data_IF_704109508903
#
_entry.id   IF_704109508903
#
_cell.length_a   1.000
_cell.length_b   1.000
_cell.length_c   1.000
_cell.angle_alpha   90.00
_cell.angle_beta   90.00
_cell.angle_gamma   90.00
#
_symmetry.space_group_name_H-M   'P 1'
#
loop_
_entity.id
_entity.type
_entity.pdbx_description
1 polymer ?
#
# COMPACT_ATOMS: atom_id res chain seq x y z
N UNK A 1 22.81 21.78 -22.54
CA UNK A 1 23.27 21.48 -23.31
C UNK A 1 24.73 21.33 -22.80
N UNK A 2 25.32 20.05 -22.25
CA UNK A 2 26.52 20.60 -21.59
C UNK A 2 27.68 21.07 -22.59
N UNK A 3 28.64 21.55 -21.92
CA UNK A 3 29.89 22.56 -22.87
C UNK A 3 30.95 21.55 -23.25
N UNK A 4 31.65 21.58 -24.23
CA UNK A 4 32.77 20.54 -23.96
C UNK A 4 33.98 21.55 -23.71
N UNK A 5 34.93 20.59 -23.47
CA UNK A 5 36.32 21.13 -23.28
C UNK A 5 36.45 22.59 -23.67
N UNK A 6 36.76 21.71 -25.44
CA UNK A 6 36.80 23.17 -26.14
C UNK A 6 36.45 24.37 -25.68
N UNK A 7 34.67 24.12 -25.32
CA UNK A 7 33.89 25.68 -25.39
C UNK A 7 34.29 26.01 -23.91
N UNK A 8 34.98 25.42 -23.11
CA UNK A 8 35.46 26.26 -21.85
C UNK A 8 36.90 26.36 -21.80
N UNK A 9 37.72 26.43 -22.90
CA UNK A 9 38.61 26.97 -23.31
C UNK A 9 38.80 27.73 -23.92
N UNK A 10 37.51 28.04 -24.78
CA UNK A 10 37.35 29.65 -25.64
C UNK A 10 36.85 30.35 -24.80
N UNK A 11 36.35 30.20 -23.33
CA UNK A 11 35.20 31.11 -23.35
C UNK A 11 36.57 31.36 -21.95
N UNK A 12 37.18 30.54 -21.32
CA UNK A 12 38.38 31.20 -20.98
C UNK A 12 39.40 32.13 -20.87
N UNK A 13 39.95 31.91 -22.34
CA UNK A 13 40.39 32.45 -23.70
C UNK A 13 40.09 34.07 -23.63
N UNK A 14 38.22 34.06 -23.57
CA UNK A 14 37.80 35.51 -23.54
C UNK A 14 37.97 36.53 -22.44
N UNK A 15 38.02 35.89 -21.17
CA UNK A 15 38.23 36.28 -19.76
C UNK A 15 39.61 36.54 -19.91
N UNK A 16 40.89 36.31 -20.60
CA UNK A 16 41.92 36.41 -20.42
C UNK A 16 42.39 37.98 -20.69
N UNK A 17 42.97 38.45 -20.30
CA UNK A 17 43.51 40.01 -20.65
C UNK A 17 43.97 39.82 -21.81
N UNK A 18 44.30 41.47 -22.48
CA UNK A 18 45.20 40.63 -23.87
C UNK A 18 46.71 41.27 -23.57
N UNK A 19 47.49 41.20 -24.02
CA UNK A 19 48.98 41.70 -24.08
C UNK A 19 50.04 40.31 -24.44
N UNK A 20 51.28 41.15 -24.39
CA UNK A 20 52.40 40.10 -24.44
C UNK A 20 52.64 39.21 -23.63
N UNK A 21 52.22 39.56 -22.03
CA UNK A 21 52.28 38.69 -20.98
C UNK A 21 51.31 37.68 -21.38
N UNK A 22 50.50 37.20 -22.18
CA UNK A 22 49.23 36.26 -22.21
C UNK A 22 49.62 35.64 -23.71
N UNK A 23 50.15 34.68 -24.05
CA UNK A 23 51.13 34.29 -25.37
C UNK A 23 49.48 33.28 -25.90
N UNK A 24 48.68 33.40 -26.75
CA UNK A 24 47.86 32.16 -27.27
C UNK A 24 48.76 31.20 -28.28
N UNK A 25 49.46 31.25 -27.81
CA UNK A 25 50.29 30.07 -28.73
C UNK A 25 49.78 28.52 -28.16
N UNK A 26 49.22 27.68 -28.91
CA UNK A 26 48.58 26.72 -28.73
C UNK A 26 50.09 25.73 -28.00
N UNK A 27 51.00 26.07 -27.82
CA UNK A 27 51.85 24.86 -27.01
C UNK A 27 52.12 25.65 -25.95
N UNK A 28 51.68 26.82 -25.60
CA UNK A 28 52.38 27.37 -24.37
C UNK A 28 51.85 26.64 -23.11
N UNK A 29 52.88 27.19 -21.78
CA UNK A 29 52.51 26.96 -20.72
C UNK A 29 51.13 27.15 -20.02
N UNK A 30 50.74 28.42 -20.49
CA UNK A 30 49.35 29.09 -20.11
C UNK A 30 47.97 28.37 -20.72
N UNK A 31 48.67 28.23 -22.09
CA UNK A 31 47.30 26.63 -22.41
C UNK A 31 46.94 25.79 -22.19
N UNK A 32 48.07 25.34 -21.68
CA UNK A 32 47.91 23.97 -20.44
C UNK A 32 47.08 24.07 -19.56
N UNK A 33 47.61 24.69 -18.94
CA UNK A 33 46.92 25.62 -17.35
C UNK A 33 45.69 25.75 -18.08
N UNK A 34 45.00 26.35 -18.90
CA UNK A 34 43.65 26.83 -19.18
C UNK A 34 42.85 25.38 -19.57
N UNK A 35 43.62 24.70 -20.24
CA UNK A 35 43.27 23.32 -20.54
C UNK A 35 42.81 22.56 -19.57
N UNK A 36 43.68 22.51 -18.55
CA UNK A 36 43.64 21.97 -17.29
C UNK A 36 42.37 21.89 -16.75
N UNK A 37 41.97 23.55 -16.39
CA UNK A 37 41.06 23.93 -15.67
C UNK A 37 39.38 24.18 -16.94
N UNK A 38 39.85 24.35 -17.97
CA UNK A 38 38.63 23.49 -18.77
C UNK A 38 37.97 22.31 -18.68
N UNK A 39 38.84 21.48 -18.95
CA UNK A 39 38.54 19.68 -18.25
C UNK A 39 38.01 20.03 -17.13
N UNK A 40 37.95 20.61 -16.04
CA UNK A 40 37.18 20.40 -14.46
C UNK A 40 36.34 21.12 -15.11
N UNK A 41 36.24 22.37 -15.45
CA UNK A 41 34.70 22.83 -16.15
C UNK A 41 34.02 22.19 -16.75
N UNK A 42 34.17 21.30 -17.90
CA UNK A 42 33.60 20.28 -18.29
C UNK A 42 32.85 18.88 -17.36
N UNK A 43 33.90 18.84 -16.68
CA UNK A 43 33.66 17.81 -15.52
C UNK A 43 32.70 18.04 -14.55
N UNK A 44 32.75 19.27 -14.28
CA UNK A 44 31.47 19.47 -13.46
C UNK A 44 30.34 19.70 -14.17
N UNK A 45 29.82 20.59 -15.05
CA UNK A 45 28.79 20.67 -16.31
C UNK A 45 28.44 19.35 -16.95
N UNK A 46 28.95 18.61 -16.61
CA UNK A 46 28.88 17.02 -17.38
C UNK A 46 27.74 16.49 -15.91
N UNK A 47 28.64 16.73 -14.62
CA UNK A 47 27.78 16.24 -13.16
C UNK A 47 26.55 17.39 -12.76
N UNK A 48 26.64 18.27 -13.13
CA UNK A 48 25.12 19.02 -12.90
C UNK A 48 24.61 18.72 -13.74
N UNK A 49 24.65 18.22 -14.52
CA UNK A 49 24.32 17.56 -16.03
C UNK A 49 22.96 16.43 -16.00
N UNK A 50 24.20 15.50 -14.80
CA UNK A 50 23.53 14.62 -14.32
C UNK A 50 22.47 14.55 -13.29
N UNK A 51 22.99 15.66 -12.68
CA UNK A 51 21.89 15.84 -11.48
C UNK A 51 21.05 16.28 -11.63
N UNK A 52 20.35 16.47 -12.64
CA UNK A 52 18.47 17.16 -13.66
C UNK A 52 18.06 15.71 -13.66
N UNK A 53 18.40 14.61 -14.42
CA UNK A 53 18.30 13.22 -14.81
C UNK A 53 17.93 12.63 -13.04
N UNK A 54 19.31 12.58 -12.07
CA UNK A 54 18.90 12.26 -10.74
C UNK A 54 18.14 13.17 -10.16
N UNK A 55 17.33 14.13 -9.72
CA UNK A 55 16.22 14.15 -9.35
C UNK A 55 15.00 13.50 -9.47
N UNK A 56 14.98 13.07 -11.06
CA UNK A 56 14.14 12.37 -11.42
C UNK A 56 13.86 10.81 -10.52
N UNK A 57 12.89 10.61 -9.87
CA UNK A 57 12.81 9.00 -8.94
C UNK A 57 12.67 8.06 -10.23
N UNK A 58 12.02 8.36 -11.67
CA UNK A 58 12.22 7.34 -12.25
C UNK A 58 13.33 6.91 -13.06
N UNK A 59 14.37 8.21 -13.08
CA UNK A 59 15.66 7.78 -13.75
C UNK A 59 17.09 7.83 -12.62
N UNK A 60 16.76 8.32 -11.37
CA UNK A 60 17.51 8.78 -10.21
C UNK A 60 18.54 7.09 -10.38
N UNK A 61 19.44 6.91 -10.10
CA UNK A 61 20.79 5.96 -9.74
C UNK A 61 21.53 6.41 -9.00
N UNK A 62 22.09 7.11 -8.54
CA UNK A 62 23.06 7.50 -7.35
C UNK A 62 22.51 8.19 -6.31
N UNK A 63 21.68 9.12 -6.44
CA UNK A 63 20.64 9.69 -5.48
C UNK A 63 19.58 8.79 -5.28
N UNK A 64 19.44 7.48 -5.63
CA UNK A 64 18.23 6.60 -5.26
C UNK A 64 18.24 6.70 -3.71
N UNK A 65 18.86 5.97 -3.41
CA UNK A 65 19.47 6.01 -1.64
C UNK A 65 18.55 7.25 -1.01
N UNK A 66 18.63 7.98 -1.66
CA UNK A 66 18.27 9.55 -0.69
C UNK A 66 17.11 10.00 -0.82
N UNK A 67 16.09 9.60 -2.09
CA UNK A 67 15.09 9.93 -2.44
C UNK A 67 14.24 8.41 -1.59
N UNK A 68 14.65 7.57 -1.46
CA UNK A 68 14.25 6.58 -0.87
C UNK A 68 13.75 6.86 0.79
N UNK A 69 15.24 7.75 1.14
CA UNK A 69 15.52 7.76 2.53
C UNK A 69 13.99 9.09 2.80
N UNK A 70 13.74 10.13 2.03
CA UNK A 70 13.26 11.27 2.63
C UNK A 70 11.59 10.62 2.30
N UNK A 71 11.11 9.34 1.47
CA UNK A 71 9.70 8.79 0.70
C UNK A 71 9.69 8.09 2.17
N UNK A 72 10.51 7.62 2.71
CA UNK A 72 10.21 6.60 4.27
C UNK A 72 10.77 5.25 3.43
N UNK A 73 11.15 4.77 2.69
CA UNK A 73 11.27 3.79 1.87
C UNK A 73 12.65 2.96 2.34
N UNK A 74 12.80 1.73 2.73
CA UNK A 74 11.84 0.45 2.70
C UNK A 74 10.03 0.97 3.44
N UNK A 75 9.32 0.54 3.41
CA UNK A 75 8.12 0.95 3.88
C UNK A 75 7.80 -0.43 4.87
N UNK A 76 7.40 -0.46 6.22
CA UNK A 76 6.79 -1.31 6.54
C UNK A 76 5.82 -2.49 6.18
N UNK A 77 4.87 -2.03 4.79
CA UNK A 77 3.58 -2.92 4.14
C UNK A 77 4.71 -3.19 2.59
N UNK A 78 5.66 -2.84 2.25
CA UNK A 78 5.90 -3.06 1.48
C UNK A 78 7.25 -3.90 1.00
N UNK A 79 7.61 -4.18 2.16
CA UNK A 79 8.79 -5.01 2.32
C UNK A 79 10.40 -4.49 1.37
N UNK A 80 11.51 -4.86 1.50
CA UNK A 80 12.71 -4.69 0.75
C UNK A 80 12.34 -4.95 -1.08
N UNK A 81 12.71 -4.04 -1.96
CA UNK A 81 12.71 -3.98 -3.36
C UNK A 81 13.92 -4.78 -3.78
N UNK A 82 14.04 -5.68 -4.49
CA UNK A 82 15.33 -6.68 -5.08
C UNK A 82 16.09 -6.11 -5.80
N UNK A 83 14.73 -5.13 -6.76
CA UNK A 83 15.57 -4.90 -8.18
C UNK A 83 15.75 -3.25 -8.44
N UNK A 84 17.28 -2.21 -8.96
CA UNK A 84 16.88 -1.07 -8.94
C UNK A 84 15.75 -0.28 -9.70
N UNK A 85 15.03 -1.17 -10.34
CA UNK A 85 13.69 -0.66 -11.40
C UNK A 85 12.45 -0.92 -10.64
N UNK A 86 12.41 -2.12 -9.79
CA UNK A 86 11.26 -1.84 -8.47
C UNK A 86 11.58 -0.60 -7.31
N UNK A 87 12.40 -0.42 -7.07
CA UNK A 87 12.97 0.70 -6.49
C UNK A 87 12.57 2.04 -6.83
N UNK A 88 13.17 2.65 -8.00
CA UNK A 88 12.85 3.32 -8.43
C UNK A 88 11.00 3.31 -8.96
N UNK A 89 10.37 2.11 -9.27
CA UNK A 89 8.71 2.88 -9.50
C UNK A 89 8.64 2.48 -8.50
N UNK A 90 8.63 2.17 -6.85
CA UNK A 90 8.05 2.61 -5.45
C UNK A 90 8.27 3.91 -5.31
N UNK A 91 9.61 4.21 -5.41
CA UNK A 91 9.80 6.08 -5.13
C UNK A 91 9.12 6.75 -5.46
N UNK A 92 8.97 6.33 -6.89
CA UNK A 92 7.96 7.34 -8.32
C UNK A 92 6.43 7.64 -7.47
N UNK A 93 6.24 6.20 -7.21
CA UNK A 93 4.75 5.78 -6.80
C UNK A 93 4.41 6.39 -5.64
N UNK A 94 5.19 6.95 -4.66
CA UNK A 94 5.36 7.12 -3.40
C UNK A 94 5.55 8.90 -3.56
N UNK A 95 6.02 9.07 -4.09
CA UNK A 95 6.19 10.55 -4.68
C UNK A 95 5.09 11.58 -5.35
N UNK A 96 4.22 10.72 -5.93
CA UNK A 96 3.07 11.21 -7.12
C UNK A 96 1.94 10.76 -6.11
N UNK A 97 2.10 9.84 -4.88
CA UNK A 97 0.86 9.62 -4.49
C UNK A 97 0.33 10.46 -3.75
N UNK A 98 -0.63 11.47 -4.19
CA UNK A 98 -1.51 12.37 -3.76
C UNK A 98 -2.60 11.41 -2.66
N UNK A 99 -2.39 11.87 -1.70
CA UNK A 99 -2.96 11.00 -0.62
C UNK A 99 -4.67 11.77 -0.89
N UNK A 100 -5.94 10.73 -0.27
CA UNK A 100 -7.29 10.75 -1.03
C UNK A 100 -8.10 10.08 0.43
N UNK A 101 -9.30 10.95 0.51
CA UNK A 101 -10.57 10.51 1.30
C UNK A 101 -11.56 10.04 0.62
N UNK A 102 -11.70 9.49 -0.25
CA UNK A 102 -12.90 9.24 -1.05
C UNK A 102 -12.47 7.63 -1.88
N UNK A 103 -13.53 6.85 -1.71
CA UNK A 103 -13.57 5.03 -1.83
C UNK A 103 -12.87 5.10 -3.21
N UNK A 104 -13.02 5.66 -4.21
CA UNK A 104 -12.25 5.47 -5.61
C UNK A 104 -10.59 5.59 -5.40
N UNK A 105 -10.45 6.13 -4.77
CA UNK A 105 -8.73 6.18 -4.39
C UNK A 105 -8.36 5.06 -3.49
N UNK A 106 -8.68 4.06 -2.54
CA UNK A 106 -8.81 2.94 -1.66
C UNK A 106 -9.07 2.31 -2.37
N UNK A 107 -9.69 2.16 -3.67
CA UNK A 107 -10.31 1.36 -4.88
C UNK A 107 -8.57 1.04 -5.74
N UNK A 108 -8.23 2.40 -6.54
CA UNK A 108 -7.15 2.39 -6.80
C UNK A 108 -5.69 2.00 -6.21
N UNK A 109 -5.50 2.20 -5.37
CA UNK A 109 -4.67 1.45 -4.62
C UNK A 109 -4.60 0.38 -4.12
N UNK A 110 -5.45 -0.27 -3.95
CA UNK A 110 -5.54 -1.76 -4.12
C UNK A 110 -5.33 -2.38 -5.12
N UNK A 111 -5.94 -1.36 -6.46
CA UNK A 111 -5.81 -2.42 -7.71
C UNK A 111 -4.31 -1.95 -8.71
N UNK A 112 -3.12 -1.14 -7.96
CA UNK A 112 -2.06 -0.87 -8.04
C UNK A 112 -0.94 -1.82 -7.41
N UNK A 113 -2.05 -2.75 -5.91
CA UNK A 113 -0.93 -3.82 -5.58
C UNK A 113 -1.65 -4.89 -6.34
N UNK A 114 -2.58 -4.90 -7.46
CA UNK A 114 -3.13 -6.55 -7.69
C UNK A 114 -4.21 -6.85 -7.48
N UNK A 115 -4.78 -6.39 -6.31
CA UNK A 115 -6.41 -6.75 -5.41
C UNK A 115 -7.27 -5.97 -6.49
N UNK A 116 -8.48 -6.67 -6.47
CA UNK A 116 -9.40 -6.15 -6.79
C UNK A 116 -10.50 -6.33 -5.84
N UNK A 117 -10.99 -5.30 -5.13
CA UNK A 117 -11.93 -4.40 -3.99
C UNK A 117 -13.01 -3.87 -4.06
N UNK A 118 -14.00 -4.41 -3.35
CA UNK A 118 -15.21 -3.47 -3.29
C UNK A 118 -15.72 -2.54 -1.72
N UNK A 119 -15.90 -1.44 -1.87
CA UNK A 119 -15.93 -0.82 -0.61
C UNK A 119 -17.13 -0.48 -0.31
N UNK A 120 -17.96 -0.89 0.95
CA UNK A 120 -19.12 -0.63 1.79
C UNK A 120 -19.23 0.10 2.44
N UNK A 121 -19.77 1.17 2.67
CA UNK A 121 -19.57 2.34 3.63
C UNK A 121 -21.61 2.09 4.77
N UNK A 122 -21.27 2.04 5.99
CA UNK A 122 -22.41 1.70 6.81
C UNK A 122 -22.81 3.13 7.29
N UNK A 123 -24.18 3.15 7.08
CA UNK A 123 -25.26 4.48 7.51
C UNK A 123 -25.70 4.24 8.82
N UNK A 124 -25.65 4.83 9.90
CA UNK A 124 -26.83 4.42 11.13
C UNK A 124 -27.90 4.62 10.93
N UNK A 125 -28.84 4.39 11.81
CA UNK A 125 -30.21 4.54 11.28
C UNK A 125 -30.76 5.97 12.21
N UNK A 126 -31.15 6.66 11.63
CA UNK A 126 -31.92 7.90 12.06
C UNK A 126 -33.13 8.01 12.01
N UNK A 127 -33.87 8.15 13.25
CA UNK A 127 -35.36 8.83 13.41
C UNK A 127 -36.02 9.92 12.25
N UNK A 128 -36.59 9.32 11.65
CA UNK A 128 -37.39 10.29 10.48
C UNK A 128 -36.92 9.51 9.35
N UNK A 129 -35.58 9.13 9.23
CA UNK A 129 -35.05 9.09 7.67
C UNK A 129 -35.08 7.40 7.07
N UNK A 130 -34.68 6.16 8.59
CA UNK A 130 -35.21 5.04 8.44
C UNK A 130 -36.23 4.36 8.65
N UNK A 131 -36.22 3.50 7.43
CA UNK A 131 -37.80 2.63 7.94
C UNK A 131 -37.73 1.65 8.77
N UNK A 132 -38.99 1.08 8.93
CA UNK A 132 -39.35 -0.33 9.97
C UNK A 132 -38.47 -1.31 8.99
N UNK A 133 -37.75 -2.27 9.37
CA UNK A 133 -36.68 -3.16 9.18
C UNK A 133 -35.25 -2.86 8.62
N UNK A 134 -35.19 -1.36 8.65
CA UNK A 134 -33.53 -0.98 8.83
C UNK A 134 -32.72 -1.47 9.56
N UNK A 135 -31.46 -1.88 9.46
CA UNK A 135 -30.43 -2.45 10.36
C UNK A 135 -29.91 -1.35 11.44
N UNK A 136 -31.11 -1.15 12.85
CA UNK A 136 -30.71 -0.41 14.19
C UNK A 136 -29.32 -0.70 14.54
N UNK A 137 -28.16 -0.23 14.49
CA UNK A 137 -26.91 -0.40 15.24
C UNK A 137 -26.49 1.18 15.66
N UNK A 138 -25.35 0.72 16.25
CA UNK A 138 -24.82 1.90 17.20
C UNK A 138 -24.08 2.85 15.63
N UNK A 139 -24.81 4.37 16.63
CA UNK A 139 -24.34 5.62 15.32
C UNK A 139 -23.00 5.42 15.06
N UNK A 140 -21.91 4.93 16.04
CA UNK A 140 -20.50 4.85 15.55
C UNK A 140 -19.61 4.23 14.37
N UNK A 141 -20.99 3.10 14.14
CA UNK A 141 -20.83 2.46 12.50
C UNK A 141 -20.47 3.17 11.42
N UNK A 142 -20.90 4.58 11.82
CA UNK A 142 -20.45 5.58 10.16
C UNK A 142 -19.36 5.77 10.15
N UNK A 143 -18.03 5.08 11.13
CA UNK A 143 -16.56 5.35 11.20
C UNK A 143 -15.93 3.91 10.64
N UNK A 144 -17.09 2.70 10.54
CA UNK A 144 -16.80 1.42 9.88
C UNK A 144 -16.88 1.75 8.86
N UNK A 145 -16.01 0.85 7.71
CA UNK A 145 -16.78 0.52 6.46
C UNK A 145 -15.37 -0.77 6.12
N UNK A 146 -16.76 -1.83 5.16
CA UNK A 146 -16.37 -2.74 5.26
C UNK A 146 -15.61 -2.90 3.36
N UNK A 147 -14.49 -3.53 3.58
CA UNK A 147 -13.73 -4.17 2.42
C UNK A 147 -13.62 -5.26 1.72
N UNK A 148 -14.54 -5.56 0.40
CA UNK A 148 -14.41 -6.90 -0.19
C UNK A 148 -13.17 -7.29 -0.79
N UNK A 149 -12.61 -7.71 -0.39
CA UNK A 149 -11.20 -8.43 -1.11
C UNK A 149 -11.84 -9.48 -2.26
N UNK A 150 -11.89 -9.04 -3.72
CA UNK A 150 -12.38 -10.55 -4.35
C UNK A 150 -10.84 -11.56 -4.88
N UNK A 151 -10.98 -13.13 -4.63
CA UNK A 151 -9.30 -13.95 -4.84
C UNK A 151 -10.31 -14.74 -5.58
N UNK A 152 -9.23 -15.18 -6.81
CA UNK A 152 -9.59 -16.31 -7.42
C UNK A 152 -9.23 -18.14 -6.68
N UNK A 153 -10.24 -18.80 -7.22
CA UNK A 153 -9.56 -20.44 -6.76
C UNK A 153 -8.87 -20.37 -7.02
N UNK A 154 -7.59 -21.30 -5.51
CA UNK A 154 -6.45 -21.67 -5.29
C UNK A 154 -5.66 -20.68 -4.81
N UNK A 155 -6.12 -19.12 -4.46
CA UNK A 155 -5.58 -18.79 -3.96
C UNK A 155 -5.47 -18.19 -2.37
N UNK A 156 -6.59 -19.33 -1.83
CA UNK A 156 -6.56 -19.82 -0.34
C UNK A 156 -5.56 -20.61 0.04
N UNK A 157 -4.63 -20.82 0.87
CA UNK A 157 -4.26 -21.83 1.54
C UNK A 157 -4.59 -21.76 2.65
N UNK A 158 -4.88 -23.36 3.42
CA UNK A 158 -5.71 -23.56 4.31
C UNK A 158 -4.71 -24.84 5.16
N UNK A 159 -4.79 -24.73 5.95
CA UNK A 159 -4.11 -25.48 7.47
C UNK A 159 -4.55 -26.88 7.19
N UNK A 160 -3.47 -27.75 7.42
CA UNK A 160 -3.19 -28.96 6.98
C UNK A 160 -3.20 -29.76 7.79
N UNK A 161 -3.89 -30.82 8.66
CA UNK A 161 -3.78 -31.50 9.67
C UNK A 161 -2.50 -32.48 9.66
N UNK A 162 -1.84 -32.10 10.13
CA UNK A 162 -0.23 -32.89 10.43
C UNK A 162 0.56 -31.97 9.71
N UNK A 163 0.51 -30.39 9.14
CA UNK A 163 1.49 -29.58 8.58
C UNK A 163 1.49 -28.52 9.09
N UNK A 164 0.40 -27.97 10.42
CA UNK A 164 0.15 -27.17 11.04
C UNK A 164 1.12 -26.67 12.41
N UNK A 165 1.34 -25.62 12.66
CA UNK A 165 1.74 -25.34 14.34
C UNK A 165 0.59 -24.86 14.79
N UNK A 166 0.66 -24.84 16.35
CA UNK A 166 -0.27 -23.84 17.00
C UNK A 166 -0.09 -22.83 16.95
N UNK A 167 -0.78 -21.66 16.29
CA UNK A 167 -0.51 -20.45 16.30
C UNK A 167 -0.74 -20.02 14.49
N UNK A 168 -0.42 -21.17 13.69
CA UNK A 168 -0.95 -20.81 12.16
C UNK A 168 -2.10 -20.36 11.82
N UNK A 169 -2.46 -19.46 11.03
CA UNK A 169 -4.17 -19.56 10.70
C UNK A 169 -4.63 -20.27 10.02
N UNK A 170 -5.65 -20.87 10.25
CA UNK A 170 -6.54 -21.72 10.10
C UNK A 170 -6.99 -22.11 8.50
N UNK A 171 -6.94 -20.57 7.93
CA UNK A 171 -6.81 -20.18 6.32
C UNK A 171 -6.30 -18.89 6.11
N UNK A 172 -5.47 -19.03 5.23
CA UNK A 172 -4.98 -17.17 4.48
C UNK A 172 -5.05 -17.29 3.38
N UNK A 173 -5.34 -15.80 2.71
CA UNK A 173 -5.13 -15.37 1.69
C UNK A 173 -3.43 -14.77 1.10
N UNK A 174 -2.66 -15.91 0.76
CA UNK A 174 -1.38 -14.87 0.24
C UNK A 174 -1.05 -13.78 0.01
N UNK A 175 -0.21 -12.56 0.50
CA UNK A 175 0.06 -11.50 0.14
C UNK A 175 -1.26 -10.43 0.53
N UNK A 176 -2.10 -11.03 1.12
CA UNK A 176 -3.24 -9.91 1.42
C UNK A 176 -2.72 -8.88 2.51
N UNK A 177 -1.24 -9.35 2.97
CA UNK A 177 -0.87 -8.77 4.17
C UNK A 177 -0.84 -7.29 3.95
N UNK A 178 -0.01 -7.77 2.92
CA UNK A 178 0.34 -5.98 1.88
C UNK A 178 -0.50 -5.01 1.74
N UNK A 179 -1.68 -5.68 1.21
CA UNK A 179 -3.92 -4.92 1.09
C UNK A 179 -3.38 -4.45 2.48
N UNK A 180 -3.83 -5.11 3.08
CA UNK A 180 -4.16 -4.83 4.75
C UNK A 180 -3.35 -3.35 5.40
N UNK A 181 -1.88 -3.88 5.21
CA UNK A 181 -0.70 -2.93 5.84
C UNK A 181 -1.37 -1.40 5.21
N UNK A 182 -1.26 -1.66 3.78
CA UNK A 182 -1.53 -0.37 2.98
C UNK A 182 -2.91 0.27 3.51
N UNK A 183 -3.53 -0.66 3.06
CA UNK A 183 -4.82 0.32 3.71
C UNK A 183 -5.16 0.79 4.93
N UNK A 184 -4.27 -0.35 6.13
CA UNK A 184 -4.73 0.24 7.55
C UNK A 184 -3.89 1.58 7.91
N UNK A 185 -2.64 1.43 7.06
CA UNK A 185 -1.66 2.98 6.98
C UNK A 185 -2.51 4.42 6.78
N UNK A 186 -3.07 4.16 5.49
CA UNK A 186 -4.14 5.17 4.17
C UNK A 186 -5.41 5.83 5.07
N UNK A 187 -6.16 4.91 5.65
CA UNK A 187 -6.79 4.93 6.15
C UNK A 187 -6.93 6.34 7.36
N UNK A 188 -8.15 7.20 7.43
CA UNK A 188 -8.07 7.88 8.89
C UNK A 188 -8.34 7.43 10.10
N UNK A 189 -7.34 7.87 10.40
CA UNK A 189 -7.40 7.11 12.12
C UNK A 189 -8.19 6.77 12.90
N UNK A 190 -9.42 7.80 13.12
CA UNK A 190 -10.64 7.62 13.51
C UNK A 190 -11.54 6.46 13.16
N UNK A 191 -11.68 5.98 11.87
CA UNK A 191 -12.18 5.13 10.91
C UNK A 191 -11.52 3.49 11.07
N UNK A 192 -12.71 2.83 10.97
CA UNK A 192 -12.05 1.19 10.81
C UNK A 192 -12.86 0.51 10.34
N UNK A 193 -11.29 -0.25 9.48
CA UNK A 193 -11.79 -1.01 8.18
C UNK A 193 -12.04 -2.43 8.73
N UNK A 194 -13.53 -2.95 7.76
CA UNK A 194 -14.09 -4.51 8.20
C UNK A 194 -13.67 -5.65 7.52
N UNK A 195 -13.25 -6.49 6.97
CA UNK A 195 -12.16 -7.23 5.70
C UNK A 195 -13.71 -8.45 6.08
N UNK A 196 -13.89 -8.47 3.98
CA UNK A 196 -14.48 -9.35 4.03
C UNK A 196 -13.79 -9.88 2.70
N UNK A 197 -13.49 -11.20 2.53
CA UNK A 197 -12.57 -11.74 1.72
C UNK A 197 -13.92 -13.04 0.62
N UNK A 198 -14.26 -12.78 -0.36
CA UNK A 198 -14.96 -12.79 -2.12
C UNK A 198 -14.15 -13.62 -2.16
N UNK A 199 -14.71 -15.12 -2.82
CA UNK A 199 -14.29 -16.01 -3.93
C UNK A 199 -14.93 -17.57 -4.01
N UNK A 200 -14.75 -17.91 -5.63
CA UNK A 200 -15.63 -18.74 -6.03
C UNK A 200 -15.73 -20.73 -4.76
N UNK A 201 -14.56 -20.66 -4.02
CA UNK A 201 -14.74 -21.61 -3.34
C UNK A 201 -15.34 -21.70 -2.15
N UNK A 202 -15.96 -19.86 -1.27
CA UNK A 202 -17.28 -20.11 -0.18
C UNK A 202 -18.57 -20.13 -0.74
N UNK A 203 -18.90 -21.03 -1.94
CA UNK A 203 -19.99 -21.63 -2.25
C UNK A 203 -20.40 -22.80 -1.08
N UNK A 204 -20.22 -22.41 -0.03
CA UNK A 204 -21.33 -24.03 0.59
C UNK A 204 -21.73 -23.00 1.93
N UNK A 205 -22.59 -23.77 2.66
CA UNK A 205 -23.91 -23.36 2.97
C UNK A 205 -23.77 -22.68 4.43
N UNK A 206 -25.14 -21.80 4.61
CA UNK A 206 -25.38 -21.49 6.13
C UNK A 206 -24.86 -20.70 7.19
N UNK A 207 -23.71 -20.31 7.14
CA UNK A 207 -22.41 -19.72 8.09
C UNK A 207 -22.06 -18.62 7.51
N UNK A 208 -22.96 -17.88 7.61
CA UNK A 208 -22.09 -16.34 7.43
C UNK A 208 -22.17 -15.89 8.83
N UNK A 209 -21.72 -16.62 10.01
CA UNK A 209 -21.48 -16.56 11.48
C UNK A 209 -20.07 -15.86 11.51
N UNK A 210 -19.24 -15.87 10.93
CA UNK A 210 -18.05 -15.67 11.26
C UNK A 210 -17.24 -14.49 10.50
N UNK A 211 -17.92 -13.69 9.92
CA UNK A 211 -17.42 -12.55 9.68
C UNK A 211 -16.45 -11.98 10.12
N UNK A 212 -15.20 -11.95 11.12
CA UNK A 212 -14.45 -11.87 11.93
C UNK A 212 -13.28 -12.75 11.25
N UNK A 213 -12.50 -12.32 10.15
CA UNK A 213 -11.35 -12.19 10.45
C UNK A 213 -10.71 -11.51 11.35
N UNK A 214 -9.52 -11.05 12.38
CA UNK A 214 -8.90 -10.87 13.02
C UNK A 214 -8.72 -9.56 12.89
N UNK A 215 -9.86 -8.51 13.50
CA UNK A 215 -9.33 -7.35 13.76
C UNK A 215 -7.79 -7.40 14.55
N UNK A 216 -6.93 -6.21 13.78
CA UNK A 216 -5.40 -6.13 14.11
C UNK A 216 -5.37 -5.74 15.77
N UNK A 217 -6.89 -5.41 15.90
CA UNK A 217 -7.00 -4.46 17.14
C UNK A 217 -7.96 -5.27 18.40
N UNK A 218 -7.47 -6.27 18.92
CA UNK A 218 -7.67 -6.40 20.65
C UNK A 218 -9.43 -6.79 20.91
N UNK A 219 -10.59 -6.93 20.33
CA UNK A 219 -11.73 -6.78 20.53
C UNK A 219 -12.76 -7.59 19.15
N UNK A 220 -12.55 -8.68 19.71
CA UNK A 220 -13.12 -10.20 19.13
C UNK A 220 -15.36 -9.45 19.60
N UNK A 221 -15.69 -9.75 18.10
CA UNK A 221 -17.19 -10.48 18.16
C UNK A 221 -18.45 -9.85 18.88
N UNK A 222 -18.35 -8.62 19.02
CA UNK A 222 -19.72 -8.09 19.69
C UNK A 222 -20.98 -7.46 18.27
N UNK A 223 -20.96 -8.99 17.95
CA UNK A 223 -22.69 -9.03 16.86
C UNK A 223 -23.31 -9.99 16.67
N UNK A 224 -22.55 -11.60 17.18
CA UNK A 224 -23.16 -12.60 17.01
C UNK A 224 -24.75 -13.14 17.40
N UNK A 225 -25.30 -12.68 17.99
CA UNK A 225 -26.52 -12.92 18.52
C UNK A 225 -27.64 -11.87 19.52
N UNK A 226 -28.65 -11.86 19.31
CA UNK A 226 -29.69 -10.92 20.57
C UNK A 226 -30.54 -12.19 21.38
N UNK A 227 -30.82 -10.95 22.33
CA UNK A 227 -31.50 -12.32 23.40
C UNK A 227 -33.04 -12.79 22.87
N UNK A 228 -33.78 -12.72 21.74
CA UNK A 228 -34.79 -13.19 21.14
C UNK A 228 -34.94 -14.65 20.56
N UNK A 229 -33.81 -14.55 19.83
CA UNK A 229 -33.40 -15.33 18.99
C UNK A 229 -33.06 -16.81 19.91
N UNK A 230 -31.96 -16.58 20.82
CA UNK A 230 -31.65 -17.18 22.20
C UNK A 230 -32.88 -18.22 22.79
N UNK A 231 -34.25 -16.80 23.30
CA UNK A 231 -35.26 -17.42 23.39
C UNK A 231 -36.25 -18.58 22.93
N UNK A 232 -36.20 -17.74 21.61
CA UNK A 232 -36.91 -19.06 20.36
C UNK A 232 -36.41 -19.94 20.17
N UNK A 233 -35.25 -20.51 20.54
CA UNK A 233 -34.50 -21.57 20.45
C UNK A 233 -34.89 -22.61 21.70
N UNK A 234 -34.73 -21.91 22.71
CA UNK A 234 -34.88 -22.82 24.10
C UNK A 234 -36.40 -23.72 24.42
N UNK A 235 -37.14 -22.72 23.26
CA UNK A 235 -38.56 -23.10 23.59
C UNK A 235 -39.11 -23.84 22.59
N UNK A 236 -38.57 -24.34 21.33
CA UNK A 236 -38.31 -25.29 20.48
C UNK A 236 -37.80 -26.57 20.80
N UNK A 237 -36.06 -26.78 21.13
CA UNK A 237 -35.96 -27.69 20.90
C UNK A 237 -35.32 -27.77 22.64
N UNK A 238 -35.49 -27.18 24.02
CA UNK A 238 -36.11 -27.57 25.12
C UNK A 238 -34.52 -27.50 25.62
N UNK A 239 -33.42 -26.31 25.88
CA UNK A 239 -32.46 -26.34 27.02
C UNK A 239 -32.63 -24.57 26.59
N UNK A 240 -31.08 -23.88 27.32
CA UNK A 240 -30.47 -23.03 27.18
C UNK A 240 -29.78 -22.97 25.52
N UNK A 241 -29.89 -22.11 24.55
CA UNK A 241 -29.52 -21.96 23.40
C UNK A 241 -27.64 -21.99 23.38
N UNK A 242 -26.81 -23.07 23.42
CA UNK A 242 -26.03 -23.11 23.22
C UNK A 242 -25.25 -23.91 21.49
N UNK A 243 -24.20 -23.46 21.33
CA UNK A 243 -23.19 -23.21 20.15
C UNK A 243 -23.78 -25.44 19.29
N UNK A 244 -23.35 -26.07 20.13
CA UNK A 244 -22.83 -27.15 20.06
C UNK A 244 -24.78 -27.93 19.85
N UNK A 245 -25.87 -27.28 20.82
CA UNK A 245 -27.01 -27.88 20.74
C UNK A 245 -27.73 -27.67 19.16
N UNK A 246 -27.45 -26.82 18.52
CA UNK A 246 -27.82 -26.12 17.29
C UNK A 246 -27.31 -26.70 16.14
N UNK A 247 -25.89 -27.05 16.27
CA UNK A 247 -25.19 -27.94 15.45
C UNK A 247 -25.62 -29.34 15.24
N UNK A 248 -25.87 -29.95 16.57
CA UNK A 248 -26.32 -31.53 16.59
C UNK A 248 -27.61 -31.57 16.21
N UNK A 249 -28.53 -30.15 15.93
CA UNK A 249 -29.86 -30.46 15.67
C UNK A 249 -30.25 -30.25 14.20
N UNK A 250 -29.32 -29.24 13.21
CA UNK A 250 -28.88 -29.02 12.17
C UNK A 250 -28.36 -30.04 11.47
N UNK A 251 -27.80 -31.40 11.62
CA UNK A 251 -26.86 -31.89 11.12
C UNK A 251 -27.84 -33.08 10.91
N UNK A 252 -29.40 -33.21 11.45
CA UNK A 252 -29.61 -34.86 11.37
C UNK A 252 -31.36 -33.98 11.10
N UNK A 253 -32.01 -34.09 9.61
CA UNK A 253 -33.16 -34.09 9.68
C UNK A 253 -33.91 -35.66 9.42
N UNK A 254 -34.30 -35.94 10.79
CA UNK A 254 -34.88 -37.32 10.30
C UNK A 254 -33.99 -38.65 11.42
#
# INVERSE_FOLDING_TARGET
>A
MVRTVADYLKMLWALMPRGRAWSRDQSSVMNQVLHALAEELARVDSRAAELFSERDTRQAFELLPEHEYDLGLPDECSGEAETITERRRRAHAKLIALGGLHKQYYIDLASALGYTIAIEEFTPFWSGVGLSGDPAGDQWVIFCWKVKVYYLSGQIIWLQSGAGESGDPICYVPAADSLVCVLQKYKPAHTRILWEYVGPALDRSFSRAFDAIPADEEWWLDGAFDRAFATAFDVYFGGAFTRDAFDDAFNHPG
#
